data_IF_292593602447
#
_entry.id   IF_292593602447
#
_cell.length_a   1.000
_cell.length_b   1.000
_cell.length_c   1.000
_cell.angle_alpha   90.00
_cell.angle_beta   90.00
_cell.angle_gamma   90.00
#
_symmetry.space_group_name_H-M   'P 1'
#
loop_
_entity.id
_entity.type
_entity.pdbx_description
1 polymer ?
#
# COMPACT_ATOMS: atom_id res chain seq x y z
N UNK A 1 1.43 -17.57 60.16
CA UNK A 1 2.74 -18.04 60.69
C UNK A 1 3.46 -18.73 60.16
N UNK A 2 4.71 -18.08 59.66
CA UNK A 2 6.33 -18.71 59.83
C UNK A 2 6.51 -20.23 59.00
N UNK A 3 7.51 -19.93 58.28
CA UNK A 3 8.72 -19.40 58.05
C UNK A 3 9.60 -19.69 56.86
N UNK A 4 10.15 -18.73 56.64
CA UNK A 4 12.04 -18.41 56.26
C UNK A 4 12.73 -19.31 56.47
N UNK A 5 13.91 -19.30 55.82
CA UNK A 5 15.07 -19.53 55.99
C UNK A 5 15.63 -19.25 54.77
N UNK A 6 16.33 -17.83 54.93
CA UNK A 6 17.81 -17.66 54.34
C UNK A 6 18.91 -17.86 54.27
N UNK A 7 20.10 -17.90 53.83
CA UNK A 7 21.43 -17.78 54.71
C UNK A 7 22.09 -17.44 52.52
N UNK A 8 23.19 -16.76 52.35
CA UNK A 8 23.94 -15.76 53.02
C UNK A 8 25.49 -15.11 51.88
N UNK A 9 25.60 -14.14 51.71
CA UNK A 9 26.88 -13.38 51.26
C UNK A 9 28.12 -13.85 51.61
N UNK A 10 29.14 -13.97 51.02
CA UNK A 10 30.31 -13.82 51.01
C UNK A 10 31.34 -12.98 50.34
N UNK A 11 31.51 -11.86 50.68
CA UNK A 11 32.41 -11.11 49.44
C UNK A 11 33.49 -11.33 50.50
N UNK A 12 34.78 -11.51 48.97
CA UNK A 12 36.22 -11.07 48.77
C UNK A 12 37.14 -10.83 47.94
N UNK A 13 37.14 -9.37 48.64
CA UNK A 13 38.23 -8.28 47.59
C UNK A 13 39.66 -8.73 47.37
N UNK A 14 40.04 -8.75 46.52
CA UNK A 14 41.32 -8.93 45.87
C UNK A 14 41.43 -7.46 45.00
N UNK A 15 42.24 -6.64 45.43
CA UNK A 15 43.03 -5.26 44.80
C UNK A 15 44.99 -6.11 44.33
N UNK A 16 44.57 -5.47 42.90
CA UNK A 16 46.13 -5.61 42.62
C UNK A 16 46.41 -4.91 42.08
N UNK A 17 47.40 -4.05 41.94
CA UNK A 17 47.37 -2.23 40.88
C UNK A 17 48.81 -2.83 40.23
N UNK A 18 48.44 -2.14 39.08
CA UNK A 18 49.98 -1.26 38.32
C UNK A 18 50.62 -2.48 37.35
N UNK A 19 50.77 -2.33 35.91
CA UNK A 19 51.96 -1.05 35.46
C UNK A 19 51.19 -0.43 34.05
N UNK A 20 51.13 1.03 34.26
CA UNK A 20 51.06 1.81 33.18
C UNK A 20 52.04 1.36 32.40
N UNK A 21 52.30 1.59 31.00
CA UNK A 21 53.49 2.29 30.55
C UNK A 21 52.68 3.43 29.10
N UNK A 22 52.56 4.20 29.36
CA UNK A 22 52.36 5.74 28.83
C UNK A 22 53.08 5.75 27.01
N UNK A 23 52.00 6.16 26.28
CA UNK A 23 52.78 6.93 24.94
C UNK A 23 51.43 7.00 24.41
N UNK A 24 50.98 7.70 23.65
CA UNK A 24 50.51 9.49 23.36
C UNK A 24 49.09 9.93 22.46
N UNK A 25 49.04 10.47 22.56
CA UNK A 25 47.96 11.30 21.32
C UNK A 25 46.56 11.52 21.82
N UNK A 26 46.33 13.16 22.22
CA UNK A 26 44.92 13.60 22.45
C UNK A 26 43.74 13.49 21.55
N UNK A 27 42.70 13.87 21.97
CA UNK A 27 41.53 13.74 21.06
C UNK A 27 40.25 13.50 22.05
N UNK A 28 39.39 13.93 22.60
CA UNK A 28 38.27 13.61 23.07
C UNK A 28 37.26 13.60 21.89
N UNK A 29 36.43 12.19 21.63
CA UNK A 29 35.48 11.70 20.80
C UNK A 29 34.40 11.64 21.38
N UNK A 30 32.93 12.27 21.52
CA UNK A 30 32.01 12.28 21.76
C UNK A 30 31.61 10.91 21.64
N UNK A 31 31.27 9.85 22.47
CA UNK A 31 30.23 8.66 21.97
C UNK A 31 29.05 8.36 21.57
N UNK A 32 29.45 8.13 20.22
CA UNK A 32 28.43 8.13 19.63
C UNK A 32 28.32 6.45 19.45
N UNK A 33 27.03 5.89 19.76
CA UNK A 33 26.88 4.65 19.80
C UNK A 33 26.33 4.46 18.12
N UNK A 34 27.35 2.89 17.79
CA UNK A 34 27.36 2.68 16.30
C UNK A 34 26.55 1.52 16.55
N UNK A 35 25.09 2.22 15.52
CA UNK A 35 24.33 1.36 15.25
C UNK A 35 25.14 0.69 13.60
N UNK A 36 25.61 -0.27 13.54
CA UNK A 36 25.63 -0.94 12.36
C UNK A 36 26.82 -1.43 12.17
N UNK A 37 26.80 -2.72 12.96
CA UNK A 37 27.62 -3.88 12.45
C UNK A 37 26.94 -5.46 11.74
N UNK A 38 27.12 -5.53 10.38
CA UNK A 38 26.34 -6.63 9.70
C UNK A 38 25.51 -6.24 8.88
N UNK A 39 25.99 -5.66 7.68
CA UNK A 39 24.95 -5.50 6.43
C UNK A 39 23.89 -6.92 6.34
N UNK A 40 23.36 -6.97 5.02
CA UNK A 40 22.63 -8.13 4.53
C UNK A 40 23.46 -8.98 4.70
N UNK A 41 23.12 -10.45 5.25
CA UNK A 41 23.53 -11.57 5.17
C UNK A 41 23.05 -12.63 3.86
N UNK A 42 23.42 -12.14 2.78
CA UNK A 42 23.42 -13.04 1.26
C UNK A 42 23.72 -13.99 1.12
N UNK A 43 24.06 -14.98 2.02
CA UNK A 43 24.62 -15.81 2.88
C UNK A 43 23.82 -17.13 2.76
N UNK A 44 22.67 -16.53 2.82
CA UNK A 44 21.76 -17.30 3.61
C UNK A 44 20.32 -17.34 2.51
N UNK A 45 19.77 -18.17 2.21
CA UNK A 45 18.06 -18.10 1.13
C UNK A 45 17.14 -17.58 2.25
N UNK A 46 16.31 -16.82 2.26
CA UNK A 46 15.51 -16.73 2.78
C UNK A 46 14.49 -16.76 2.20
N UNK A 47 13.28 -17.62 2.54
CA UNK A 47 11.99 -18.41 1.94
C UNK A 47 10.60 -17.40 2.51
N UNK A 48 10.11 -16.66 1.26
CA UNK A 48 8.97 -15.57 1.42
C UNK A 48 7.44 -16.29 1.00
N UNK A 49 6.87 -16.32 1.77
CA UNK A 49 5.39 -16.91 1.20
C UNK A 49 4.80 -15.46 0.62
N UNK A 50 3.72 -15.69 -0.77
CA UNK A 50 3.39 -14.43 -1.19
C UNK A 50 1.65 -14.88 -1.16
N UNK A 51 1.16 -13.93 -0.40
CA UNK A 51 -0.44 -14.70 -0.45
C UNK A 51 -1.07 -13.37 -1.83
N UNK A 52 -1.40 -14.60 -2.70
CA UNK A 52 -2.27 -13.69 -4.21
C UNK A 52 -3.68 -13.32 -3.78
N UNK A 53 -3.75 -11.95 -4.03
CA UNK A 53 -5.18 -11.68 -4.14
C UNK A 53 -5.57 -11.67 -5.61
N UNK A 54 -4.72 -11.17 -6.32
CA UNK A 54 -5.27 -11.18 -7.85
C UNK A 54 -3.92 -12.15 -8.76
N UNK A 55 -4.75 -13.08 -9.23
CA UNK A 55 -2.74 -13.61 -10.25
C UNK A 55 -3.27 -12.79 -11.24
N UNK A 56 -4.38 -12.50 -12.40
CA UNK A 56 -4.37 -12.20 -13.12
C UNK A 56 -4.23 -10.69 -13.80
N UNK A 57 -4.33 -9.95 -12.90
CA UNK A 57 -4.35 -8.01 -13.05
C UNK A 57 -3.11 -7.69 -13.27
N UNK A 58 -2.79 -6.48 -14.46
CA UNK A 58 -1.82 -5.97 -14.63
C UNK A 58 -1.20 -5.84 -13.35
N UNK A 59 -1.75 -4.50 -12.41
CA UNK A 59 -1.21 -4.31 -11.23
C UNK A 59 -0.30 -5.53 -10.40
N UNK A 60 -1.20 -7.00 -10.14
CA UNK A 60 -0.35 -8.05 -9.60
C UNK A 60 0.61 -8.31 -10.35
N UNK A 61 0.75 -8.20 -11.45
CA UNK A 61 1.44 -8.79 -12.25
C UNK A 61 2.51 -8.33 -11.97
N UNK A 62 2.35 -7.10 -12.33
CA UNK A 62 3.85 -5.96 -12.28
C UNK A 62 4.38 -5.72 -10.76
N UNK A 63 3.74 -6.24 -9.54
CA UNK A 63 4.30 -6.65 -8.27
C UNK A 63 5.18 -7.80 -8.08
N UNK A 64 4.25 -8.72 -9.13
CA UNK A 64 4.94 -10.34 -8.88
C UNK A 64 6.09 -10.23 -10.00
N UNK A 65 6.42 -9.55 -11.02
CA UNK A 65 7.65 -9.09 -11.81
C UNK A 65 9.18 -8.30 -11.00
N UNK A 66 8.32 -7.18 -9.88
CA UNK A 66 9.61 -6.68 -9.76
C UNK A 66 10.02 -7.68 -8.45
N UNK A 67 9.45 -8.41 -8.02
CA UNK A 67 9.23 -10.06 -7.14
C UNK A 67 10.96 -10.80 -7.60
N UNK A 68 10.08 -11.23 -8.99
CA UNK A 68 10.64 -12.44 -9.27
C UNK A 68 11.81 -11.93 -10.25
N UNK A 69 11.97 -11.02 -10.82
CA UNK A 69 12.84 -10.18 -11.70
C UNK A 69 13.55 -9.11 -11.68
N UNK A 70 13.31 -8.86 -10.44
CA UNK A 70 14.35 -7.66 -9.99
C UNK A 70 14.69 -8.37 -8.58
N UNK A 71 13.66 -8.43 -7.46
CA UNK A 71 14.32 -8.34 -6.14
C UNK A 71 15.08 -9.97 -5.58
N UNK A 72 14.72 -11.35 -6.33
CA UNK A 72 15.11 -12.55 -6.28
C UNK A 72 16.60 -12.16 -7.11
N UNK A 73 16.57 -11.92 -8.15
CA UNK A 73 18.23 -11.79 -8.47
C UNK A 73 19.07 -10.67 -7.81
N UNK A 74 18.95 -9.87 -6.75
CA UNK A 74 19.53 -9.11 -6.40
C UNK A 74 20.35 -9.91 -4.62
N UNK A 75 18.79 -10.17 -4.19
CA UNK A 75 19.02 -10.80 -2.94
C UNK A 75 18.55 -12.46 -2.78
N UNK A 76 19.75 -13.27 -2.39
CA UNK A 76 19.31 -14.42 -1.47
C UNK A 76 17.69 -14.93 -1.25
N UNK A 77 16.94 -14.81 -1.78
CA UNK A 77 15.12 -15.00 -1.75
C UNK A 77 15.08 -16.00 -1.97
N UNK A 78 13.72 -16.41 -1.75
CA UNK A 78 12.73 -17.31 -2.88
C UNK A 78 11.61 -17.32 -2.70
N UNK A 79 10.76 -16.60 -3.32
CA UNK A 79 9.52 -16.59 -3.43
C UNK A 79 8.51 -17.57 -3.76
N UNK A 80 7.69 -17.97 -2.60
CA UNK A 80 6.61 -19.22 -3.28
C UNK A 80 5.16 -18.31 -2.93
N UNK A 81 4.53 -18.33 -3.70
CA UNK A 81 3.10 -17.76 -4.32
C UNK A 81 2.37 -18.86 -3.55
N UNK A 82 0.48 -17.93 -3.25
CA UNK A 82 -0.31 -18.94 -3.00
C UNK A 82 -0.69 -19.52 -4.48
N UNK A 83 -1.59 -19.87 -4.58
CA UNK A 83 -3.09 -19.77 -5.98
C UNK A 83 -3.95 -18.27 -5.23
N UNK A 84 -4.50 -17.90 -6.34
CA UNK A 84 -5.67 -16.64 -5.77
C UNK A 84 -6.28 -17.06 -4.83
N UNK A 85 -6.68 -15.99 -3.79
CA UNK A 85 -7.02 -16.60 -2.44
C UNK A 85 -8.84 -15.65 -2.85
N UNK A 86 -9.53 -16.50 -2.11
CA UNK A 86 -11.34 -15.96 -2.32
C UNK A 86 -12.07 -15.62 -1.33
N UNK A 87 -11.21 -16.27 0.19
CA UNK A 87 -11.69 -16.04 1.44
C UNK A 87 -10.41 -16.70 2.14
N UNK A 88 -10.84 -16.55 3.70
CA UNK A 88 -10.25 -16.99 4.80
C UNK A 88 -9.39 -18.03 5.15
N UNK A 89 -10.34 -19.50 4.58
CA UNK A 89 -9.95 -20.28 4.87
C UNK A 89 -8.67 -20.69 3.82
N UNK A 90 -8.95 -20.51 2.47
CA UNK A 90 -7.92 -20.29 1.30
C UNK A 90 -6.45 -19.83 2.18
N UNK A 91 -6.99 -18.49 2.52
CA UNK A 91 -6.07 -17.78 3.61
C UNK A 91 -5.01 -18.55 4.59
N UNK A 92 -5.76 -19.05 5.01
CA UNK A 92 -5.16 -19.90 6.23
C UNK A 92 -4.93 -21.42 5.73
N UNK A 93 -5.07 -22.07 4.49
CA UNK A 93 -4.33 -23.03 4.07
C UNK A 93 -3.04 -22.95 2.89
N UNK A 94 -3.09 -21.29 2.96
CA UNK A 94 -2.09 -21.00 2.19
C UNK A 94 -0.57 -20.73 3.01
N UNK A 95 -1.43 -20.02 4.16
CA UNK A 95 -0.03 -19.80 5.28
C UNK A 95 0.32 -21.73 5.72
N UNK A 96 -0.47 -22.53 6.03
CA UNK A 96 -0.23 -23.91 6.36
C UNK A 96 0.62 -24.32 5.38
N UNK A 97 0.70 -23.80 4.24
CA UNK A 97 1.59 -24.45 3.53
C UNK A 97 2.90 -23.89 3.19
N UNK A 98 3.00 -22.17 3.25
CA UNK A 98 4.11 -21.80 3.65
C UNK A 98 5.06 -22.43 4.48
N UNK A 99 3.77 -22.39 5.86
CA UNK A 99 5.04 -22.44 7.30
C UNK A 99 5.11 -24.23 6.55
N UNK A 100 4.83 -25.06 6.36
CA UNK A 100 5.10 -26.62 6.13
C UNK A 100 6.24 -26.58 5.00
N UNK A 101 6.24 -25.86 4.03
CA UNK A 101 7.59 -25.43 3.27
C UNK A 101 8.47 -24.74 3.80
N UNK A 102 8.71 -24.36 4.86
CA UNK A 102 9.70 -23.47 5.76
C UNK A 102 10.02 -21.58 5.37
N UNK A 103 8.85 -21.53 4.59
CA UNK A 103 8.87 -19.77 4.81
C UNK A 103 9.24 -19.58 5.98
N UNK A 104 10.26 -18.44 5.89
CA UNK A 104 10.56 -17.22 7.00
C UNK A 104 9.62 -16.02 7.40
N UNK A 105 8.98 -15.73 6.70
CA UNK A 105 7.99 -14.75 6.16
C UNK A 105 6.95 -15.03 5.54
N UNK A 106 5.88 -14.18 5.68
CA UNK A 106 4.84 -13.97 4.54
C UNK A 106 4.51 -12.73 3.80
N UNK A 107 4.52 -11.99 2.70
CA UNK A 107 4.41 -10.91 2.61
C UNK A 107 2.54 -11.03 1.76
N UNK A 108 1.56 -10.61 2.82
CA UNK A 108 0.24 -10.74 2.14
C UNK A 108 -0.21 -9.85 1.24
N UNK A 109 -0.40 -9.53 0.23
CA UNK A 109 -1.55 -8.60 -0.35
C UNK A 109 -3.38 -9.58 -0.52
N UNK A 110 -3.31 -10.11 0.30
CA UNK A 110 -4.76 -10.76 0.52
C UNK A 110 -5.47 -10.09 1.85
N UNK A 111 -6.82 -10.16 1.75
CA UNK A 111 -7.18 -9.23 2.97
C UNK A 111 -8.87 -9.52 3.25
N UNK A 112 -9.06 -11.21 3.64
CA UNK A 112 -10.54 -11.88 3.94
C UNK A 112 -10.19 -11.68 5.53
N UNK A 113 -9.17 -12.04 6.13
CA UNK A 113 -9.17 -11.83 7.32
C UNK A 113 -7.59 -12.04 7.74
N UNK A 114 -6.94 -11.00 7.93
CA UNK A 114 -6.01 -10.18 8.33
C UNK A 114 -5.37 -10.17 9.99
N UNK A 115 -6.42 -10.33 10.52
CA UNK A 115 -6.19 -10.60 12.49
C UNK A 115 -6.37 -12.28 12.01
N UNK A 116 -6.97 -13.09 11.70
CA UNK A 116 -6.46 -14.29 11.51
C UNK A 116 -5.17 -15.08 10.69
N UNK A 117 -5.17 -14.70 10.26
CA UNK A 117 -3.44 -13.99 9.43
C UNK A 117 -2.56 -13.92 10.43
N UNK A 118 -2.29 -12.84 10.98
CA UNK A 118 -1.32 -12.72 11.40
C UNK A 118 -1.08 -13.20 12.52
N UNK A 119 -2.39 -14.24 13.69
CA UNK A 119 -2.31 -15.20 14.78
C UNK A 119 -2.02 -16.09 14.50
N UNK A 120 -2.25 -16.70 13.55
CA UNK A 120 -1.46 -18.01 12.78
C UNK A 120 0.04 -17.68 12.18
N UNK A 121 0.21 -16.67 12.17
CA UNK A 121 2.02 -16.84 11.33
C UNK A 121 2.17 -16.50 12.81
N UNK A 122 2.12 -15.70 14.03
CA UNK A 122 2.64 -15.49 15.15
C UNK A 122 2.74 -16.65 16.11
N UNK A 123 1.82 -17.69 16.01
CA UNK A 123 1.80 -19.08 16.53
C UNK A 123 3.05 -19.82 16.27
N UNK A 124 2.99 -19.64 14.81
CA UNK A 124 4.31 -20.81 13.98
C UNK A 124 5.75 -19.87 13.89
N UNK A 125 5.99 -18.82 14.45
CA UNK A 125 6.88 -17.81 14.32
C UNK A 125 7.21 -17.68 13.06
N UNK A 126 6.32 -17.22 12.11
CA UNK A 126 6.81 -17.10 10.76
C UNK A 126 6.65 -15.29 10.71
N UNK A 127 7.34 -14.03 10.34
CA UNK A 127 6.89 -13.17 9.75
C UNK A 127 5.75 -12.72 9.47
N UNK A 128 4.91 -12.03 9.36
CA UNK A 128 3.76 -11.64 8.63
C UNK A 128 3.78 -9.68 8.47
N UNK A 129 3.85 -9.32 7.18
CA UNK A 129 3.90 -8.21 6.88
C UNK A 129 2.51 -7.90 5.45
N UNK A 130 2.44 -6.90 5.12
CA UNK A 130 0.83 -6.66 4.62
C UNK A 130 1.76 -5.22 3.55
N UNK A 131 1.54 -5.63 2.14
CA UNK A 131 1.67 -4.33 1.15
C UNK A 131 0.30 -4.57 0.68
N UNK A 132 0.25 -3.19 0.17
CA UNK A 132 -0.45 -1.93 -0.86
C UNK A 132 -1.96 -2.07 -0.24
N UNK A 133 -1.64 -2.20 1.29
CA UNK A 133 -3.12 -1.88 2.36
C UNK A 133 -2.45 -1.95 3.61
N UNK A 134 -3.52 -1.23 4.49
CA UNK A 134 -3.54 -1.21 5.75
C UNK A 134 -4.08 -2.01 6.45
N UNK A 135 -4.09 -2.14 8.13
CA UNK A 135 -4.95 -2.89 8.79
C UNK A 135 -6.04 -1.30 9.84
N UNK A 136 -7.05 -1.66 10.16
CA UNK A 136 -7.89 -0.70 10.40
C UNK A 136 -7.38 -0.55 12.41
N UNK A 137 -7.40 0.63 12.58
CA UNK A 137 -7.21 1.66 13.64
C UNK A 137 -7.42 0.33 14.44
N UNK A 138 -8.33 -0.26 14.84
CA UNK A 138 -8.60 -1.20 15.92
C UNK A 138 -7.90 -2.64 15.58
N UNK A 139 -7.58 -3.01 14.70
CA UNK A 139 -6.82 -4.19 14.24
C UNK A 139 -5.28 -3.77 14.61
N UNK A 140 -4.85 -2.53 14.17
CA UNK A 140 -3.71 -2.07 13.96
C UNK A 140 -3.31 -2.37 16.12
N UNK A 141 -4.46 -1.39 16.88
CA UNK A 141 -4.07 -1.54 18.03
C UNK A 141 -4.30 -3.14 18.75
N UNK A 142 -4.75 -3.81 18.33
CA UNK A 142 -4.36 -5.29 18.79
C UNK A 142 -3.02 -5.73 18.17
N UNK A 143 -2.57 -5.54 16.88
CA UNK A 143 -1.21 -5.99 16.61
C UNK A 143 -0.16 -5.40 16.82
N UNK A 144 -0.17 -4.33 16.98
CA UNK A 144 1.14 -3.74 16.86
C UNK A 144 2.47 -3.77 17.86
N UNK A 145 2.01 -4.47 18.74
CA UNK A 145 3.26 -4.85 19.87
C UNK A 145 3.47 -6.63 19.48
N UNK A 146 2.51 -7.27 18.87
CA UNK A 146 3.20 -8.64 18.28
C UNK A 146 4.66 -8.54 17.71
N UNK A 147 5.63 -9.58 18.27
CA UNK A 147 7.09 -9.63 17.17
C UNK A 147 7.19 -10.08 15.79
N UNK A 148 6.28 -11.03 15.57
CA UNK A 148 5.77 -11.43 14.23
C UNK A 148 5.27 -10.58 13.45
N UNK A 149 4.85 -9.48 13.61
CA UNK A 149 4.04 -8.44 12.94
C UNK A 149 5.08 -7.75 12.60
N UNK A 150 5.48 -7.38 10.99
CA UNK A 150 6.20 -6.81 10.61
C UNK A 150 5.52 -5.07 10.46
N UNK A 151 4.15 -5.10 10.16
CA UNK A 151 3.46 -3.89 9.93
C UNK A 151 3.03 -3.71 8.21
N UNK A 152 2.35 -2.60 7.90
CA UNK A 152 2.00 -2.51 6.98
C UNK A 152 2.63 -1.39 6.38
N UNK A 153 2.31 -1.48 4.92
CA UNK A 153 2.93 -0.18 4.22
C UNK A 153 2.11 -0.34 2.86
N UNK A 154 1.45 0.66 2.42
CA UNK A 154 0.69 1.01 1.32
C UNK A 154 0.10 2.51 1.38
N UNK A 155 -1.17 2.87 0.56
CA UNK A 155 -1.83 3.60 0.87
C UNK A 155 -2.76 3.34 2.27
N UNK A 156 -2.85 4.25 3.31
CA UNK A 156 -3.70 4.38 4.03
C UNK A 156 -4.90 4.62 3.60
N UNK A 157 -6.08 4.49 4.52
CA UNK A 157 -7.38 5.41 4.05
C UNK A 157 -7.55 6.82 3.73
N UNK A 158 -6.87 7.70 4.55
CA UNK A 158 -6.94 8.79 3.98
C UNK A 158 -6.52 8.93 3.03
N UNK A 159 -5.71 7.99 2.37
CA UNK A 159 -4.52 8.50 1.21
C UNK A 159 -5.46 7.93 0.15
N UNK A 160 -6.08 6.95 0.58
CA UNK A 160 -7.26 6.53 -0.55
C UNK A 160 -8.49 7.64 -0.82
N UNK A 161 -9.20 8.49 0.10
CA UNK A 161 -9.94 9.59 0.48
C UNK A 161 -9.21 10.80 -0.41
N UNK A 162 -7.94 11.09 -0.23
CA UNK A 162 -7.18 11.84 -0.86
C UNK A 162 -7.13 11.66 -2.22
N UNK A 163 -6.52 10.41 -3.00
CA UNK A 163 -6.74 10.40 -4.44
C UNK A 163 -7.91 10.36 -4.85
N UNK A 164 -8.95 9.95 -4.35
CA UNK A 164 -10.45 10.13 -5.01
C UNK A 164 -10.51 11.50 -5.03
N UNK A 165 -10.24 12.40 -3.76
CA UNK A 165 -10.50 13.72 -3.56
C UNK A 165 -10.04 14.69 -4.71
N UNK A 166 -9.02 14.56 -4.99
CA UNK A 166 -8.43 14.97 -5.89
C UNK A 166 -7.75 15.01 -7.17
N UNK A 167 -8.21 13.61 -7.72
CA UNK A 167 -9.03 13.41 -8.67
C UNK A 167 -10.43 13.87 -9.11
N UNK A 168 -11.34 14.05 -8.58
CA UNK A 168 -13.03 14.60 -8.70
C UNK A 168 -12.40 16.29 -8.48
N UNK A 169 -11.38 16.78 -7.83
CA UNK A 169 -11.37 18.41 -7.42
C UNK A 169 -10.45 18.63 -9.19
N UNK A 170 -9.96 17.57 -9.54
CA UNK A 170 -9.01 18.31 -10.76
C UNK A 170 -9.61 18.69 -11.90
N UNK A 171 -11.25 18.09 -12.13
CA UNK A 171 -12.09 18.39 -12.99
C UNK A 171 -13.08 19.79 -12.85
N UNK A 172 -13.59 19.47 -11.60
CA UNK A 172 -14.21 20.14 -10.63
C UNK A 172 -13.29 21.90 -10.95
N UNK A 173 -11.90 22.07 -10.95
CA UNK A 173 -11.52 23.24 -10.76
C UNK A 173 -11.41 23.72 -12.63
N UNK A 174 -12.03 22.65 -13.58
CA UNK A 174 -11.76 22.86 -14.72
C UNK A 174 -13.24 23.32 -15.03
N UNK A 175 -14.45 23.63 -14.59
CA UNK A 175 -15.70 23.76 -14.26
C UNK A 175 -16.54 23.02 -14.57
N UNK A 176 -16.02 21.41 -14.64
CA UNK A 176 -17.28 20.66 -14.98
C UNK A 176 -17.98 20.19 -13.76
N UNK A 177 -19.09 19.56 -14.04
CA UNK A 177 -20.47 19.49 -13.35
C UNK A 177 -20.84 18.47 -12.78
N UNK A 178 -21.00 17.54 -13.95
CA UNK A 178 -21.57 16.48 -13.81
C UNK A 178 -21.18 15.08 -14.47
N UNK A 179 -21.28 14.17 -13.38
CA UNK A 179 -19.88 12.94 -13.36
C UNK A 179 -20.55 11.66 -13.13
N UNK A 180 -19.63 10.91 -13.66
CA UNK A 180 -20.55 9.68 -13.48
C UNK A 180 -19.18 9.20 -12.91
N UNK A 181 -19.64 8.01 -11.88
CA UNK A 181 -18.59 7.28 -10.63
C UNK A 181 -18.82 5.82 -11.13
N UNK A 182 -17.63 4.89 -11.66
CA UNK A 182 -17.49 4.11 -11.38
C UNK A 182 -17.10 3.49 -9.50
N UNK A 183 -17.34 2.78 -8.90
CA UNK A 183 -17.76 2.75 -7.45
C UNK A 183 -16.73 1.55 -7.61
N UNK A 184 -16.50 0.71 -8.08
CA UNK A 184 -15.26 -0.70 -8.33
C UNK A 184 -16.10 -1.76 -7.11
N UNK A 185 -15.37 -1.99 -6.27
CA UNK A 185 -16.05 -3.08 -5.12
C UNK A 185 -16.68 -2.66 -4.32
N UNK A 186 -17.20 -1.06 -4.07
CA UNK A 186 -17.98 -0.46 -3.18
C UNK A 186 -18.99 -1.58 -2.55
N UNK A 187 -19.68 -1.80 -3.39
CA UNK A 187 -20.68 -2.69 -2.53
C UNK A 187 -20.05 -3.96 -2.19
N UNK A 188 -19.17 -4.52 -2.27
CA UNK A 188 -18.29 -5.55 -1.73
C UNK A 188 -17.63 -5.48 -0.39
N UNK A 189 -17.65 -3.95 -0.12
CA UNK A 189 -17.48 -3.48 1.24
C UNK A 189 -16.20 -3.50 1.56
N UNK A 190 -14.99 -3.27 0.32
CA UNK A 190 -13.86 -2.99 -0.01
C UNK A 190 -13.20 -1.34 0.34
N UNK A 191 -12.94 -0.86 1.64
CA UNK A 191 -12.35 0.42 2.07
C UNK A 191 -11.64 0.77 1.18
N UNK A 192 -10.69 0.62 0.50
CA UNK A 192 -10.09 1.50 -0.52
C UNK A 192 -11.04 1.83 -1.47
N UNK A 193 -11.77 1.17 -1.97
CA UNK A 193 -12.49 2.01 -2.65
C UNK A 193 -13.90 3.18 -2.55
N UNK A 194 -14.63 2.50 -0.66
CA UNK A 194 -15.13 3.37 -0.38
C UNK A 194 -14.81 4.62 -0.41
N UNK A 195 -13.25 4.86 0.26
CA UNK A 195 -12.67 5.90 0.56
C UNK A 195 -12.35 6.64 -0.81
N UNK A 196 -12.45 6.35 -1.74
CA UNK A 196 -11.97 6.94 -2.62
C UNK A 196 -13.31 7.45 -3.47
N UNK A 197 -14.23 6.84 -3.42
CA UNK A 197 -15.71 7.43 -3.73
C UNK A 197 -15.67 8.47 -2.53
N UNK A 198 -15.70 8.23 -1.30
CA UNK A 198 -16.19 8.97 -0.54
C UNK A 198 -15.38 10.76 -0.76
N UNK A 199 -13.82 10.62 -0.67
CA UNK A 199 -13.29 11.72 -1.51
C UNK A 199 -13.86 12.66 -2.75
N UNK A 200 -13.95 11.29 -3.45
CA UNK A 200 -15.70 12.17 -4.97
C UNK A 200 -16.16 12.94 -4.39
N UNK A 201 -17.22 12.58 -3.67
CA UNK A 201 -18.30 13.13 -3.00
C UNK A 201 -18.22 14.42 -2.26
N UNK A 202 -17.07 14.28 -1.77
CA UNK A 202 -16.64 15.39 -0.81
C UNK A 202 -16.26 16.53 -1.46
N UNK A 203 -15.55 16.41 -2.58
CA UNK A 203 -15.21 17.28 -3.52
C UNK A 203 -16.09 18.11 -4.08
N UNK A 204 -17.18 17.18 -4.82
CA UNK A 204 -18.60 17.52 -5.59
C UNK A 204 -19.32 18.45 -4.04
N UNK A 205 -19.20 18.39 -2.94
CA UNK A 205 -19.89 18.76 -1.72
C UNK A 205 -19.48 20.16 -1.66
N UNK A 206 -18.07 20.40 -1.88
CA UNK A 206 -17.30 21.50 -1.52
C UNK A 206 -17.44 22.65 -2.73
N UNK A 207 -17.45 21.81 -3.74
CA UNK A 207 -17.45 22.41 -5.14
C UNK A 207 -18.97 23.06 -5.48
N UNK A 208 -19.94 22.05 -5.31
CA UNK A 208 -21.59 22.34 -5.23
C UNK A 208 -21.71 23.24 -4.21
N UNK A 209 -21.74 23.12 -3.28
CA UNK A 209 -22.16 23.85 -1.91
C UNK A 209 -23.45 23.22 -1.43
N UNK A 210 -23.36 21.87 -1.32
CA UNK A 210 -24.59 20.99 -1.04
C UNK A 210 -23.93 19.88 -0.39
N UNK A 211 -25.12 18.76 -0.51
CA UNK A 211 -24.90 17.93 0.58
C UNK A 211 -25.00 16.58 -0.70
N UNK A 212 -24.43 15.18 -0.50
CA UNK A 212 -25.00 14.06 -0.71
C UNK A 212 -25.43 13.07 0.53
N UNK A 213 -26.70 13.41 0.39
CA UNK A 213 -27.72 11.99 1.19
C UNK A 213 -27.36 12.75 2.90
N UNK A 214 -27.15 13.88 2.74
CA UNK A 214 -27.06 15.13 4.47
C UNK A 214 -25.47 14.75 4.65
N UNK A 215 -24.46 14.00 4.07
CA UNK A 215 -23.12 14.29 4.42
C UNK A 215 -22.61 15.43 3.60
N UNK A 216 -21.09 15.64 3.97
CA UNK A 216 -20.53 16.78 3.22
C UNK A 216 -19.61 16.92 3.56
N UNK A 217 -18.63 15.84 4.23
CA UNK A 217 -17.06 16.20 4.83
C UNK A 217 -16.94 14.33 5.25
N UNK A 218 -15.23 14.47 5.45
CA UNK A 218 -15.06 13.05 5.33
C UNK A 218 -15.54 11.92 5.96
N UNK A 219 -15.76 12.68 7.71
CA UNK A 219 -16.79 11.05 8.61
C UNK A 219 -17.96 11.01 8.48
N UNK A 220 -18.37 12.33 7.88
CA UNK A 220 -19.94 12.05 7.25
C UNK A 220 -20.00 11.22 6.38
N UNK A 221 -19.45 11.41 5.35
CA UNK A 221 -19.19 10.79 4.04
C UNK A 221 -19.34 9.27 4.03
N UNK A 222 -18.20 8.82 4.91
CA UNK A 222 -17.96 7.22 5.19
C UNK A 222 -19.00 6.54 5.72
N UNK A 223 -19.59 7.22 6.83
CA UNK A 223 -21.08 6.60 7.61
C UNK A 223 -22.13 6.67 6.43
N UNK A 224 -22.16 7.69 5.78
CA UNK A 224 -23.42 7.60 4.78
C UNK A 224 -23.17 6.54 3.69
N UNK A 225 -21.81 6.28 3.27
CA UNK A 225 -21.99 5.42 2.26
C UNK A 225 -22.10 3.96 3.40
N UNK A 226 -21.97 3.77 4.28
CA UNK A 226 -22.16 2.41 4.75
C UNK A 226 -23.55 2.34 5.52
N UNK A 227 -24.05 3.63 5.39
CA UNK A 227 -25.66 3.70 5.86
C UNK A 227 -26.56 3.17 4.53
N UNK A 228 -26.23 3.61 3.14
CA UNK A 228 -26.72 3.30 2.23
C UNK A 228 -25.90 1.56 1.59
N UNK A 229 -25.36 0.77 2.66
CA UNK A 229 -24.96 -0.60 2.34
C UNK A 229 -24.31 -0.60 1.15
N UNK A 230 -23.33 0.21 0.71
CA UNK A 230 -22.03 0.72 -0.04
C UNK A 230 -22.91 0.38 -1.65
N UNK A 231 -24.24 0.67 -1.67
CA UNK A 231 -24.93 1.27 -2.91
C UNK A 231 -25.45 2.53 -3.33
N UNK A 232 -24.67 3.44 -3.73
CA UNK A 232 -24.75 4.56 -4.26
C UNK A 232 -25.60 5.08 -5.45
N UNK A 233 -26.26 5.83 -5.42
CA UNK A 233 -27.46 6.37 -6.09
C UNK A 233 -27.12 8.20 -6.74
N UNK A 234 -27.31 8.08 -7.65
CA UNK A 234 -27.31 8.93 -8.92
C UNK A 234 -28.20 10.54 -8.08
N UNK A 235 -27.55 11.52 -7.97
CA UNK A 235 -27.82 12.85 -7.00
C UNK A 235 -27.30 14.16 -7.46
N UNK A 236 -28.30 15.00 -7.31
CA UNK A 236 -27.59 16.55 -7.35
C UNK A 236 -27.03 17.36 -5.91
N UNK A 237 -25.99 17.83 -6.27
CA UNK A 237 -25.14 18.27 -4.95
C UNK A 237 -24.72 19.46 -4.96
N UNK A 238 -25.76 20.66 -4.97
CA UNK A 238 -25.99 22.13 -5.13
C UNK A 238 -25.67 22.22 -6.90
N UNK A 239 -24.71 22.64 -7.25
CA UNK A 239 -25.05 22.91 -8.59
C UNK A 239 -23.89 21.70 -8.91
N UNK A 240 -23.73 20.75 -8.44
CA UNK A 240 -22.74 19.68 -9.09
C UNK A 240 -24.06 18.26 -9.06
N UNK A 241 -23.60 17.49 -9.96
CA UNK A 241 -24.36 16.51 -10.00
C UNK A 241 -23.45 15.09 -10.73
N UNK A 242 -23.77 14.05 -9.20
CA UNK A 242 -23.45 12.49 -10.01
C UNK A 242 -24.65 12.19 -10.83
N UNK A 243 -24.87 11.89 -11.76
CA UNK A 243 -25.69 11.86 -13.09
C UNK A 243 -25.83 10.06 -12.82
N UNK A 244 -24.86 9.32 -12.96
CA UNK A 244 -24.73 7.65 -12.95
C UNK A 244 -24.10 7.37 -11.65
N UNK A 245 -23.88 6.17 -11.24
CA UNK A 245 -23.27 5.36 -10.59
C UNK A 245 -23.08 3.77 -10.88
N UNK A 246 -22.22 3.41 -11.36
CA UNK A 246 -21.27 2.04 -11.44
C UNK A 246 -21.45 1.28 -10.18
N UNK A 247 -21.52 0.28 -9.87
CA UNK A 247 -20.59 -0.40 -8.74
C UNK A 247 -20.60 -1.55 -8.95
N UNK A 248 -20.03 -2.34 -8.18
CA UNK A 248 -19.52 -4.17 -8.62
C UNK A 248 -18.22 -4.52 -9.72
N UNK A 249 -18.11 -5.58 -9.86
CA UNK A 249 -17.87 -6.26 -10.74
C UNK A 249 -18.32 -7.41 -11.66
N UNK A 250 -19.66 -7.76 -11.77
CA UNK A 250 -20.58 -8.69 -11.89
C UNK A 250 -20.52 -9.01 -13.40
N UNK A 251 -20.00 -8.42 -14.37
CA UNK A 251 -19.65 -8.53 -15.70
C UNK A 251 -20.65 -9.26 -16.31
N UNK A 252 -22.15 -9.34 -16.09
CA UNK A 252 -23.50 -9.72 -16.75
C UNK A 252 -23.68 -8.41 -17.82
N UNK A 253 -25.17 -9.05 -18.54
CA UNK A 253 -25.82 -7.97 -19.63
C UNK A 253 -25.89 -6.78 -18.77
N UNK A 254 -26.91 -6.70 -17.40
CA UNK A 254 -27.14 -5.38 -16.83
C UNK A 254 -26.27 -4.53 -16.27
N UNK A 255 -25.26 -5.04 -16.10
CA UNK A 255 -23.89 -4.44 -15.38
C UNK A 255 -23.24 -3.55 -16.68
N UNK A 256 -23.45 -4.24 -18.14
CA UNK A 256 -22.62 -3.97 -19.09
C UNK A 256 -23.65 -2.57 -19.71
N UNK A 257 -24.81 -3.37 -19.28
CA UNK A 257 -26.07 -2.07 -19.88
C UNK A 257 -26.07 -0.84 -18.86
N UNK A 258 -25.53 -0.98 -17.31
CA UNK A 258 -25.52 0.54 -16.82
C UNK A 258 -24.48 1.19 -17.43
N UNK A 259 -22.87 0.44 -17.50
CA UNK A 259 -22.00 0.96 -18.02
C UNK A 259 -21.99 1.73 -19.49
N UNK A 260 -22.46 1.30 -20.32
CA UNK A 260 -22.87 1.79 -21.89
C UNK A 260 -24.12 2.79 -21.47
N UNK A 261 -25.41 3.16 -20.77
CA UNK A 261 -25.84 3.79 -20.26
C UNK A 261 -25.54 5.06 -19.88
N UNK A 262 -24.22 5.17 -19.06
CA UNK A 262 -23.57 6.07 -18.57
C UNK A 262 -22.45 7.17 -19.75
N UNK A 263 -21.84 5.68 -20.31
CA UNK A 263 -21.02 6.26 -21.74
C UNK A 263 -22.04 7.16 -23.29
N UNK A 264 -23.24 6.67 -22.49
CA UNK A 264 -24.13 7.02 -23.60
C UNK A 264 -24.85 8.54 -23.64
N UNK A 265 -24.79 8.84 -22.34
CA UNK A 265 -25.60 9.92 -21.82
C UNK A 265 -24.82 10.76 -21.68
N UNK A 266 -25.47 11.92 -22.77
CA UNK A 266 -24.84 13.43 -23.09
C UNK A 266 -24.53 14.46 -22.06
N UNK A 267 -25.08 14.36 -20.76
CA UNK A 267 -24.76 14.91 -19.49
C UNK A 267 -23.89 14.73 -18.97
N UNK A 268 -23.31 13.40 -18.83
CA UNK A 268 -21.94 12.87 -18.84
C UNK A 268 -20.82 13.66 -19.04
N UNK A 269 -20.60 14.78 -18.59
CA UNK A 269 -19.17 15.39 -18.45
C UNK A 269 -17.85 14.27 -18.28
N UNK A 270 -17.35 13.68 -17.26
CA UNK A 270 -16.63 13.01 -16.52
C UNK A 270 -16.64 11.61 -15.93
N UNK A 271 -16.00 10.78 -16.26
CA UNK A 271 -16.04 9.42 -15.91
C UNK A 271 -15.23 9.45 -14.79
N UNK A 272 -14.93 9.60 -13.36
CA UNK A 272 -14.54 8.84 -12.29
C UNK A 272 -14.41 7.41 -11.82
N UNK A 273 -13.35 6.42 -11.94
CA UNK A 273 -13.35 5.62 -11.51
C UNK A 273 -12.16 5.32 -10.02
N UNK A 274 -12.99 4.48 -9.63
CA UNK A 274 -12.28 4.27 -8.08
C UNK A 274 -11.25 3.02 -8.62
N UNK A 275 -11.10 2.24 -9.33
CA UNK A 275 -10.03 1.07 -10.19
C UNK A 275 -10.52 1.14 -11.37
N UNK A 276 -9.91 0.59 -12.08
CA UNK A 276 -9.64 0.12 -13.48
C UNK A 276 -9.99 -0.94 -13.99
N UNK A 277 -11.55 -1.82 -14.35
CA UNK A 277 -11.31 -2.88 -15.21
C UNK A 277 -11.03 -2.28 -17.01
N UNK A 278 -10.05 -2.85 -17.70
CA UNK A 278 -9.58 -2.31 -18.91
C UNK A 278 -11.51 -2.74 -20.16
N UNK A 279 -12.73 -3.21 -19.43
CA UNK A 279 -14.15 -2.91 -20.09
C UNK A 279 -14.14 -1.44 -19.11
N UNK A 280 -13.96 -0.74 -18.76
CA UNK A 280 -14.97 0.38 -18.74
C UNK A 280 -13.98 1.23 -19.79
N UNK A 281 -13.07 1.12 -20.11
CA UNK A 281 -12.22 2.31 -20.95
C UNK A 281 -13.11 1.46 -22.27
N UNK A 282 -13.03 0.32 -22.18
CA UNK A 282 -13.19 0.23 -23.95
C UNK A 282 -14.83 1.09 -24.38
N UNK A 283 -15.53 0.96 -22.88
CA UNK A 283 -16.97 1.51 -23.16
C UNK A 283 -17.30 3.53 -23.45
N UNK A 284 -16.14 4.13 -22.76
CA UNK A 284 -16.08 5.38 -23.16
C UNK A 284 -15.22 6.07 -23.81
N UNK A 285 -14.85 5.11 -25.08
CA UNK A 285 -14.20 5.61 -26.20
C UNK A 285 -14.66 6.79 -26.93
N UNK A 286 -15.82 7.76 -26.33
CA UNK A 286 -16.20 8.87 -27.31
C UNK A 286 -15.38 9.62 -26.81
N UNK A 287 -14.90 10.76 -27.96
CA UNK A 287 -14.07 11.95 -27.75
C UNK A 287 -14.56 13.13 -27.31
N UNK A 288 -15.21 12.90 -26.43
CA UNK A 288 -16.18 14.28 -25.87
C UNK A 288 -16.45 14.07 -24.22
N UNK A 289 -15.89 13.31 -24.19
CA UNK A 289 -16.08 12.48 -22.51
C UNK A 289 -14.71 11.92 -22.42
N UNK A 290 -14.30 12.42 -20.74
CA UNK A 290 -13.38 12.21 -20.15
C UNK A 290 -12.86 11.36 -18.83
N UNK A 291 -12.23 10.27 -18.61
CA UNK A 291 -12.02 9.41 -18.28
C UNK A 291 -10.83 9.89 -16.84
N UNK A 292 -11.08 9.46 -16.13
CA UNK A 292 -9.91 9.22 -14.50
C UNK A 292 -9.66 8.35 -14.02
N UNK A 293 -8.88 7.60 -13.44
CA UNK A 293 -8.81 6.25 -12.61
C UNK A 293 -8.12 6.55 -11.31
N UNK A 294 -8.13 6.16 -10.85
CA UNK A 294 -7.34 6.17 -9.15
C UNK A 294 -7.09 3.96 -9.39
N UNK A 295 -5.60 3.81 -10.07
CA UNK A 295 -5.48 2.49 -9.98
C UNK A 295 -3.93 2.02 -10.07
N UNK A 296 -3.20 1.80 -11.27
CA UNK A 296 -2.00 1.12 -11.55
C UNK A 296 -0.93 1.63 -12.88
N UNK A 297 -0.12 1.86 -12.70
CA UNK A 297 0.47 1.98 -13.82
C UNK A 297 0.86 0.54 -15.00
N UNK A 298 0.76 0.65 -16.07
CA UNK A 298 0.45 -0.49 -17.14
C UNK A 298 0.27 0.19 -18.28
N UNK A 299 0.84 -0.61 -19.26
CA UNK A 299 0.98 -0.57 -20.58
C UNK A 299 -0.63 -0.02 -21.22
N UNK A 300 -1.65 -0.51 -20.64
CA UNK A 300 -2.97 -0.26 -21.01
C UNK A 300 -3.46 1.31 -20.70
N UNK A 301 -2.79 1.15 -19.61
CA UNK A 301 -3.50 2.41 -19.12
C UNK A 301 -2.96 3.63 -19.84
N UNK A 302 -1.36 3.57 -20.15
CA UNK A 302 -0.31 4.35 -20.89
C UNK A 302 -1.29 4.65 -22.58
N UNK A 303 -1.88 3.68 -22.87
CA UNK A 303 -2.11 3.35 -24.12
C UNK A 303 -3.70 4.33 -24.04
N UNK A 304 -4.28 3.97 -23.30
CA UNK A 304 -5.10 4.90 -23.08
C UNK A 304 -5.33 6.23 -22.86
N UNK A 305 -4.13 7.02 -22.01
CA UNK A 305 -3.78 8.12 -22.04
C UNK A 305 -3.09 8.95 -23.49
N UNK A 306 -2.41 7.91 -23.86
CA UNK A 306 -1.59 8.35 -25.82
C UNK A 306 -3.02 8.61 -26.26
N UNK A 307 -3.76 7.55 -26.27
CA UNK A 307 -4.90 7.71 -27.28
C UNK A 307 -6.23 8.91 -27.20
N UNK A 308 -5.83 9.45 -25.64
CA UNK A 308 -6.90 11.08 -24.98
C UNK A 308 -7.82 10.48 -24.38
N UNK A 309 -8.27 8.98 -24.34
CA UNK A 309 -9.43 8.44 -23.66
C UNK A 309 -9.16 8.12 -21.94
N UNK A 310 -8.13 8.17 -21.63
CA UNK A 310 -7.61 8.50 -20.19
C UNK A 310 -7.24 9.94 -19.97
N UNK A 311 -7.31 10.79 -19.17
CA UNK A 311 -7.12 12.00 -18.83
C UNK A 311 -6.04 12.50 -17.52
N UNK A 312 -6.50 11.69 -16.34
CA UNK A 312 -6.19 11.42 -15.47
C UNK A 312 -5.95 9.97 -14.88
N UNK A 313 -4.40 9.99 -14.21
CA UNK A 313 -4.26 8.62 -14.08
C UNK A 313 -3.04 9.02 -12.13
N UNK A 314 -3.82 8.40 -11.10
CA UNK A 314 -3.05 8.55 -10.01
C UNK A 314 -2.83 6.47 -9.99
N UNK A 315 -1.56 6.38 -10.49
CA UNK A 315 -1.43 4.83 -10.23
C UNK A 315 -0.32 4.65 -9.27
N UNK A 316 -0.70 3.48 -8.58
CA UNK A 316 0.53 2.75 -8.43
C UNK A 316 1.76 2.47 -9.07
N UNK A 317 2.54 2.11 -8.60
CA UNK A 317 4.17 1.61 -9.27
C UNK A 317 4.61 0.14 -8.73
N UNK A 318 4.86 -0.57 -9.34
CA UNK A 318 5.12 -1.58 -8.95
C UNK A 318 6.43 -1.65 -7.87
N UNK A 319 7.61 -0.66 -7.86
CA UNK A 319 8.54 -0.93 -7.02
C UNK A 319 8.20 -0.62 -5.39
N UNK A 320 6.69 0.12 -5.45
CA UNK A 320 6.30 0.27 -4.53
C UNK A 320 5.84 -0.47 -2.71
N UNK A 321 6.03 -1.91 -3.83
CA UNK A 321 6.53 -2.74 -2.55
C UNK A 321 7.91 -3.04 -2.01
N UNK A 322 8.43 -3.14 -2.47
CA UNK A 322 10.02 -2.72 -1.92
C UNK A 322 10.83 -2.20 -0.72
N UNK A 323 10.27 -1.75 0.18
CA UNK A 323 10.18 -1.44 1.12
C UNK A 323 9.54 -2.28 2.10
N UNK A 324 8.24 -2.60 2.31
CA UNK A 324 8.04 -3.36 2.81
C UNK A 324 8.63 -5.49 2.97
N UNK A 325 8.65 -5.00 1.72
CA UNK A 325 10.40 -6.34 1.24
C UNK A 325 11.38 -6.51 2.15
N UNK A 326 11.76 -5.33 2.19
CA UNK A 326 12.96 -4.93 2.96
C UNK A 326 12.94 -4.88 4.66
N UNK A 327 12.21 -4.65 5.08
CA UNK A 327 11.14 -4.77 6.48
C UNK A 327 11.13 -6.25 6.84
N UNK A 328 10.73 -6.58 5.96
CA UNK A 328 10.56 -8.43 6.24
C UNK A 328 11.61 -8.74 6.14
N UNK A 329 12.95 -8.89 5.17
CA UNK A 329 13.86 -9.53 5.07
C UNK A 329 15.03 -9.04 6.46
N UNK A 330 14.58 -7.86 6.73
CA UNK A 330 15.69 -7.08 7.87
C UNK A 330 14.98 -7.93 9.62
N UNK A 331 13.63 -8.31 9.25
CA UNK A 331 12.90 -8.76 10.72
C UNK A 331 13.76 -10.45 10.65
N UNK A 332 13.17 -11.02 9.48
CA UNK A 332 13.97 -12.28 9.59
C UNK A 332 15.56 -12.43 9.44
N UNK A 333 15.89 -11.78 9.32
CA UNK A 333 17.72 -11.37 9.91
C UNK A 333 17.91 -10.46 11.30
N UNK A 334 16.69 -10.62 11.68
CA UNK A 334 17.00 -10.15 13.25
C UNK A 334 17.66 -8.64 13.63
N UNK A 335 16.84 -8.04 12.44
CA UNK A 335 17.05 -6.68 12.83
C UNK A 335 15.98 -5.80 12.53
N UNK A 336 14.68 -6.17 13.18
CA UNK A 336 13.02 -5.62 12.49
C UNK A 336 13.55 -4.05 13.35
N UNK A 337 12.55 -3.53 12.44
CA UNK A 337 12.24 -1.89 12.10
C UNK A 337 10.84 -1.94 13.00
N UNK A 338 11.02 -1.08 14.00
CA UNK A 338 9.91 -0.60 14.76
C UNK A 338 10.22 0.27 15.55
N UNK A 339 8.99 0.71 15.85
CA UNK A 339 8.49 2.09 16.27
C UNK A 339 9.79 2.49 17.32
N UNK A 340 9.56 3.93 17.63
CA UNK A 340 10.33 4.12 19.42
C UNK A 340 9.61 3.72 20.34
N UNK A 341 8.38 3.07 20.18
CA UNK A 341 7.43 2.21 21.64
C UNK A 341 7.48 0.97 21.26
N UNK A 342 9.06 0.12 19.82
CA UNK A 342 8.40 -1.63 19.57
C UNK A 342 7.33 -1.44 18.83
N UNK A 343 6.71 -0.63 18.14
CA UNK A 343 5.52 -0.78 17.48
C UNK A 343 5.89 -1.60 16.13
N UNK A 344 4.90 -2.21 15.81
CA UNK A 344 5.01 -2.58 13.86
C UNK A 344 5.26 -1.37 13.20
N UNK A 345 5.14 -1.48 11.63
CA UNK A 345 4.90 -0.41 10.80
C UNK A 345 3.38 -0.36 10.78
N UNK A 346 3.57 1.03 10.54
CA UNK A 346 1.64 1.37 9.93
C UNK A 346 2.28 2.92 9.24
N UNK A 347 2.50 2.33 8.09
CA UNK A 347 3.50 3.63 7.24
C UNK A 347 2.63 4.23 5.58
N UNK A 348 2.11 5.07 5.36
CA UNK A 348 1.49 5.38 4.47
C UNK A 348 2.66 5.07 2.79
N UNK A 349 2.23 5.64 2.04
CA UNK A 349 3.13 5.47 0.52
C UNK A 349 1.62 5.50 -0.35
N UNK A 350 1.53 6.96 -1.33
CA UNK A 350 0.72 7.40 -2.56
C UNK A 350 0.70 6.57 -3.67
N UNK A 351 0.43 7.50 -4.70
CA UNK A 351 0.21 7.43 -6.04
C UNK A 351 1.02 8.22 -6.56
N UNK A 352 1.64 7.92 -7.80
CA UNK A 352 2.12 9.25 -8.69
C UNK A 352 1.28 9.28 -9.82
N UNK A 353 0.76 10.45 -10.13
CA UNK A 353 -0.04 11.59 -11.11
C UNK A 353 0.19 11.58 -12.37
N UNK A 354 -0.40 11.19 -13.44
CA UNK A 354 -0.28 11.86 -14.30
C UNK A 354 -1.51 12.59 -15.11
N UNK A 355 -1.30 13.52 -15.28
CA UNK A 355 -2.54 13.72 -16.41
C UNK A 355 -2.60 14.57 -17.57
N UNK A 356 -1.06 14.20 -17.93
CA UNK A 356 -0.89 13.94 -19.48
C UNK A 356 -0.47 12.75 -20.02
N UNK A 357 -0.34 12.27 -21.34
CA UNK A 357 0.08 11.28 -22.00
C UNK A 357 2.11 11.64 -22.03
N UNK A 358 2.52 12.29 -21.92
CA UNK A 358 3.72 12.61 -21.39
C UNK A 358 4.09 11.96 -19.92
N UNK A 359 3.81 12.30 -19.19
CA UNK A 359 3.91 12.02 -17.69
C UNK A 359 3.67 10.54 -17.89
N UNK A 360 2.62 9.98 -18.17
CA UNK A 360 2.24 8.66 -17.91
C UNK A 360 3.26 8.03 -18.85
N UNK A 361 3.79 8.16 -19.63
CA UNK A 361 4.80 7.59 -20.01
C UNK A 361 6.00 7.29 -19.94
N UNK A 362 6.55 8.94 -19.38
CA UNK A 362 7.91 8.99 -18.28
C UNK A 362 8.10 8.37 -16.95
N UNK A 363 6.97 8.17 -16.73
CA UNK A 363 6.63 7.75 -15.49
C UNK A 363 6.32 5.90 -15.37
N UNK A 364 5.85 5.45 -16.29
CA UNK A 364 5.84 3.67 -16.88
C UNK A 364 7.21 3.33 -17.31
N UNK A 365 7.81 4.21 -17.87
CA UNK A 365 9.26 4.23 -18.38
C UNK A 365 10.23 3.72 -17.09
N UNK A 366 10.00 3.96 -15.92
CA UNK A 366 10.74 3.93 -14.79
C UNK A 366 10.03 2.48 -14.24
N UNK A 367 8.95 2.96 -13.89
CA UNK A 367 7.91 2.11 -13.36
C UNK A 367 8.33 0.21 -13.62
N UNK A 368 8.11 -0.15 -15.35
CA UNK A 368 8.23 -1.19 -16.62
C UNK A 368 9.43 -1.61 -16.03
N UNK A 369 10.46 -1.04 -15.86
CA UNK A 369 11.76 -1.02 -15.64
C UNK A 369 12.60 -2.24 -14.77
N UNK A 370 12.74 -3.37 -15.39
CA UNK A 370 13.74 -4.36 -14.48
C UNK A 370 15.07 -4.47 -14.56
N UNK A 371 15.48 -3.62 -14.55
CA UNK A 371 16.75 -3.05 -14.60
C UNK A 371 17.24 -2.18 -13.79
N UNK A 372 16.30 -0.59 -13.80
CA UNK A 372 16.29 0.46 -12.84
C UNK A 372 14.92 0.93 -12.53
N UNK A 373 14.53 -0.12 -11.66
CA UNK A 373 13.45 0.29 -11.53
C UNK A 373 13.31 1.59 -9.84
N UNK A 374 12.18 2.02 -9.77
CA UNK A 374 11.48 3.15 -9.18
C UNK A 374 12.94 2.85 -7.64
N UNK A 375 12.68 1.66 -6.98
CA UNK A 375 13.51 1.59 -5.96
C UNK A 375 14.03 0.60 -6.06
N UNK A 376 15.72 0.65 -6.35
CA UNK A 376 16.83 0.06 -6.44
C UNK A 376 17.32 -0.69 -5.59
N UNK A 377 18.59 -1.90 -5.21
CA UNK A 377 18.93 -2.28 -4.43
C UNK A 377 19.55 -1.40 -3.38
N UNK A 378 20.14 -0.28 -4.24
CA UNK A 378 21.06 0.43 -3.82
C UNK A 378 20.04 1.65 -2.89
N UNK A 379 19.03 1.59 -3.17
CA UNK A 379 18.25 2.64 -2.28
C UNK A 379 17.37 1.34 -1.06
N UNK A 380 17.39 0.40 -1.65
CA UNK A 380 16.81 -0.50 -0.25
C UNK A 380 17.59 -1.42 0.49
N UNK A 381 19.10 -0.90 -0.22
CA UNK A 381 19.84 -1.51 1.14
C UNK A 381 20.37 -0.62 2.24
N UNK A 382 19.69 0.75 2.19
CA UNK A 382 19.80 1.95 3.08
C UNK A 382 18.70 2.03 4.25
N UNK A 383 17.99 1.16 4.18
CA UNK A 383 16.65 0.59 4.78
C UNK A 383 16.62 -0.70 5.72
N UNK A 384 17.79 -1.59 5.29
CA UNK A 384 17.96 -2.70 5.73
C UNK A 384 18.44 -2.39 6.95
N UNK A 385 17.68 -2.88 8.38
CA UNK A 385 17.93 -2.25 10.05
C UNK A 385 18.21 -0.79 10.24
N UNK A 386 17.69 -0.05 9.20
CA UNK A 386 17.72 1.54 9.47
C UNK A 386 16.83 1.72 10.99
N UNK A 387 16.68 2.84 11.01
CA UNK A 387 15.67 3.57 12.24
C UNK A 387 14.51 3.95 11.52
N UNK A 388 13.58 3.33 12.72
CA UNK A 388 12.24 4.18 12.23
C UNK A 388 12.02 5.17 11.23
N UNK A 389 12.56 6.40 11.77
CA UNK A 389 12.17 7.52 11.56
C UNK A 389 13.06 7.64 10.02
N UNK A 390 14.41 7.26 9.48
CA UNK A 390 15.10 7.07 8.91
C UNK A 390 13.91 6.21 7.89
N UNK A 391 13.14 4.85 7.99
CA UNK A 391 12.64 4.88 6.96
C UNK A 391 11.20 4.78 6.50
N UNK A 392 10.56 5.68 8.17
CA UNK A 392 9.16 6.18 7.78
C UNK A 392 9.87 7.79 6.46
N UNK A 393 10.78 8.33 6.70
CA UNK A 393 10.92 9.50 5.52
C UNK A 393 11.39 8.49 4.30
N UNK A 394 12.19 7.33 4.50
CA UNK A 394 11.94 7.01 3.18
C UNK A 394 10.25 6.70 2.26
N UNK A 395 9.97 6.31 2.79
CA UNK A 395 8.22 5.38 2.32
C UNK A 395 7.62 6.64 2.24
N UNK A 396 7.70 7.89 2.74
CA UNK A 396 6.62 8.89 2.65
C UNK A 396 7.21 10.17 1.35
N UNK A 397 8.40 9.20 1.23
CA UNK A 397 8.74 10.18 0.20
C UNK A 397 8.62 9.77 -1.17
N UNK A 398 7.05 9.29 -1.41
CA UNK A 398 6.68 8.31 -2.75
C UNK A 398 6.61 8.76 -3.65
N UNK A 399 6.77 10.43 -4.03
CA UNK A 399 6.08 11.37 -5.59
C UNK A 399 7.33 10.68 -6.55
N UNK A 400 7.19 11.09 -7.74
CA UNK A 400 8.02 10.27 -8.98
C UNK A 400 9.24 11.31 -8.27
N UNK A 401 8.69 12.53 -8.43
CA UNK A 401 10.24 13.28 -8.02
C UNK A 401 11.23 13.52 -6.89
N UNK A 402 11.08 12.63 -5.91
CA UNK A 402 11.14 12.78 -4.49
C UNK A 402 12.07 11.51 -4.92
N UNK A 403 11.41 10.30 -5.55
CA UNK A 403 11.96 8.85 -5.55
C UNK A 403 13.16 9.30 -6.64
N UNK A 404 13.07 10.13 -7.50
CA UNK A 404 14.25 10.51 -8.50
C UNK A 404 15.43 10.78 -7.96
N UNK A 405 15.04 11.93 -7.14
CA UNK A 405 16.09 12.68 -6.25
C UNK A 405 17.00 11.77 -5.65
N UNK A 406 16.49 10.46 -4.65
CA UNK A 406 17.19 9.43 -3.81
C UNK A 406 18.08 8.77 -5.07
N UNK A 407 17.84 8.99 -5.62
CA UNK A 407 18.74 8.10 -6.63
C UNK A 407 20.32 8.54 -7.52
N UNK A 408 20.13 10.02 -6.84
CA UNK A 408 21.13 10.70 -7.20
C UNK A 408 22.01 10.88 -6.13
#
# INVERSE_FOLDING_TARGET
MKSFRKILVLALSFVLTFTLAACSGGGSSSSGDSASEGGIDDSKNVKIGVLVADATGAEALAFRSYYENYIAKQYNVTFMYSDELTDAAAEASAIDNFIANNCKAIISFASSDRPAQIRKCAENKVYYAVATGTLSDEEYAEFKDNEYYVGAIGPDLATEFQAGYDMAKFYLDQGKTKFAIFGGATPYYTDMHIYRTAGMLVAMCEAGGGTYNGASDFGSMIGKIYEMNCQLEPAKIGSVEVVSYIGGYDFDDAWFGKLAEAANNPNVEVLLTVGSGLDTFAAFKQESQQLATVDSYTADAVAAMKSGVLNYLAGKYSASIGPIFMATLSAVQGKPIRTANGEALALSQGYWVATNAEEAEKFYAVDSSTEDPAYTRAMLDTLFGASYDDFAKFVSAYSFEEIQNLKK
#
